data_IF_314509786958
#
_entry.id   IF_314509786958
#
_cell.length_a   1.000
_cell.length_b   1.000
_cell.length_c   1.000
_cell.angle_alpha   90.00
_cell.angle_beta   90.00
_cell.angle_gamma   90.00
#
_symmetry.space_group_name_H-M   'P 1'
#
loop_
_entity.id
_entity.type
_entity.pdbx_description
1 polymer ?
#
# COMPACT_ATOMS: atom_id res chain seq x y z
N UNK A 1 1.90 4.94 0.29
CA UNK A 1 0.90 3.68 0.17
C UNK A 1 -0.10 3.96 1.41
N UNK A 2 -1.34 4.99 1.49
CA UNK A 2 -1.29 5.29 2.56
C UNK A 2 -2.11 3.96 3.11
N UNK A 3 -2.35 3.55 4.82
CA UNK A 3 -2.96 2.13 5.08
C UNK A 3 -4.14 3.25 5.99
N UNK A 4 -4.88 2.38 6.55
CA UNK A 4 -6.31 2.75 7.60
C UNK A 4 -5.75 2.75 8.88
N UNK A 5 -6.60 3.10 10.22
CA UNK A 5 -6.23 2.42 11.30
C UNK A 5 -6.93 1.18 11.86
N UNK A 6 -7.70 1.10 10.73
CA UNK A 6 -8.09 -0.81 10.86
C UNK A 6 -8.09 -1.76 9.65
N UNK A 7 -6.58 -1.18 8.84
CA UNK A 7 -5.87 -1.85 7.80
C UNK A 7 -4.51 -2.23 8.82
N UNK A 8 -4.32 -1.81 9.24
CA UNK A 8 -3.20 -2.04 10.32
C UNK A 8 -3.12 -3.26 10.65
N UNK A 9 -3.99 -3.74 12.01
CA UNK A 9 -4.19 -5.00 12.39
C UNK A 9 -3.92 -6.06 11.72
N UNK A 10 -4.86 -5.53 10.45
CA UNK A 10 -5.08 -7.02 8.93
C UNK A 10 -3.57 -7.22 8.64
N UNK A 11 -3.07 -6.10 8.09
CA UNK A 11 -1.87 -6.18 7.71
C UNK A 11 -0.80 -7.28 8.70
N UNK A 12 -0.78 -6.45 10.17
CA UNK A 12 0.18 -7.11 10.95
C UNK A 12 0.16 -8.65 11.21
N UNK A 13 -1.16 -9.10 11.18
CA UNK A 13 -1.82 -10.20 11.38
C UNK A 13 -1.16 -11.13 10.65
N UNK A 14 -1.27 -10.27 9.16
CA UNK A 14 -0.95 -11.51 8.15
C UNK A 14 0.33 -11.47 7.84
N UNK A 15 0.98 -10.46 8.23
CA UNK A 15 2.63 -11.40 8.05
C UNK A 15 3.04 -11.74 8.86
N UNK A 16 2.40 -11.97 10.13
CA UNK A 16 2.91 -12.41 11.45
C UNK A 16 3.94 -11.64 12.55
N UNK A 17 3.67 -10.55 12.58
CA UNK A 17 3.96 -9.30 13.14
C UNK A 17 3.14 -8.97 14.30
N UNK A 18 3.60 -8.16 15.24
CA UNK A 18 2.78 -6.89 16.02
C UNK A 18 2.45 -5.83 15.31
N UNK A 19 1.32 -5.49 15.76
CA UNK A 19 0.76 -3.97 14.96
C UNK A 19 2.31 -2.60 15.42
N UNK A 20 2.43 -2.83 16.57
CA UNK A 20 3.68 -1.88 17.00
C UNK A 20 4.64 -2.38 16.08
N UNK A 21 5.29 -3.28 15.99
CA UNK A 21 6.45 -3.60 14.48
C UNK A 21 6.20 -3.17 12.95
N UNK A 22 5.12 -3.07 13.18
CA UNK A 22 3.98 -2.91 11.67
C UNK A 22 4.41 -1.40 11.49
N UNK A 23 3.76 -0.68 12.05
CA UNK A 23 3.93 0.78 12.31
C UNK A 23 5.19 1.30 12.18
N UNK A 24 6.30 0.63 13.02
CA UNK A 24 7.62 1.53 13.57
C UNK A 24 8.46 0.79 11.67
N UNK A 25 8.24 -0.28 11.33
CA UNK A 25 9.48 -0.60 10.17
C UNK A 25 9.24 -1.07 9.61
N UNK A 26 7.27 -0.48 8.61
CA UNK A 26 6.96 -0.77 7.73
C UNK A 26 6.28 0.23 7.17
N UNK A 27 5.79 1.74 7.56
CA UNK A 27 5.11 2.39 7.82
C UNK A 27 5.89 3.86 7.71
N UNK A 28 5.33 4.89 7.51
CA UNK A 28 5.94 6.20 7.64
C UNK A 28 4.93 7.51 8.03
N UNK A 29 5.10 8.79 8.36
CA UNK A 29 3.61 9.85 8.19
C UNK A 29 3.59 9.73 6.59
N UNK A 30 2.31 9.87 6.34
CA UNK A 30 2.40 10.44 4.91
C UNK A 30 2.20 11.97 4.79
N UNK A 31 2.19 12.13 3.35
CA UNK A 31 2.58 14.01 3.18
C UNK A 31 1.97 14.72 3.80
N UNK A 32 1.02 14.75 3.84
CA UNK A 32 0.24 15.89 5.08
C UNK A 32 0.03 15.37 6.41
N UNK A 33 0.92 14.25 6.95
CA UNK A 33 1.34 13.99 8.22
C UNK A 33 -0.52 13.66 8.89
N UNK A 34 -1.37 13.29 8.24
CA UNK A 34 -2.63 12.90 8.91
C UNK A 34 -2.84 11.63 8.89
N UNK A 35 -1.92 10.37 8.24
CA UNK A 35 -1.90 9.08 8.89
C UNK A 35 -0.85 8.65 8.52
N UNK A 36 -0.27 7.28 8.45
CA UNK A 36 0.30 6.30 7.40
C UNK A 36 0.57 6.06 6.13
N UNK A 37 1.56 5.88 5.74
CA UNK A 37 2.19 5.27 4.63
C UNK A 37 2.80 3.99 4.60
N UNK A 38 2.72 3.21 3.94
CA UNK A 38 4.16 1.76 3.39
C UNK A 38 5.06 2.60 3.33
N UNK A 39 6.54 2.36 3.80
CA UNK A 39 6.81 2.84 3.38
C UNK A 39 7.47 2.33 1.73
N UNK A 40 8.53 2.96 1.03
CA UNK A 40 9.05 2.56 -0.49
C UNK A 40 10.21 2.03 -0.03
N UNK A 41 10.35 1.16 -1.11
CA UNK A 41 11.94 0.56 -1.37
C UNK A 41 12.52 1.99 -1.81
N UNK A 42 13.94 1.52 -2.23
CA UNK A 42 15.22 2.26 -2.61
C UNK A 42 14.98 2.88 -3.66
N UNK A 43 13.83 1.69 -4.87
CA UNK A 43 13.69 1.65 -6.10
C UNK A 43 12.86 2.59 -6.42
N UNK A 44 11.85 3.21 -5.05
CA UNK A 44 10.63 3.75 -4.93
C UNK A 44 9.25 3.10 -5.23
N UNK A 45 9.29 1.39 -5.10
CA UNK A 45 8.44 0.96 -5.28
C UNK A 45 7.87 0.55 -3.96
N UNK A 46 6.45 0.41 -3.44
CA UNK A 46 6.24 -0.08 -2.27
C UNK A 46 6.99 -1.32 -1.44
N UNK A 47 7.13 -1.44 -0.31
CA UNK A 47 7.64 -2.41 0.22
C UNK A 47 7.44 -3.70 -0.24
N UNK A 48 6.20 -3.54 -0.35
CA UNK A 48 5.35 -5.51 -0.24
C UNK A 48 5.02 -5.65 -1.92
N UNK A 49 5.17 -4.81 -2.92
CA UNK A 49 5.43 -5.20 -4.10
C UNK A 49 6.89 -6.07 -4.84
N UNK A 50 6.76 -6.95 -5.01
CA UNK A 50 7.70 -7.85 -6.15
C UNK A 50 7.54 -8.33 -7.35
N UNK A 51 8.55 -8.38 -7.88
CA UNK A 51 8.96 -8.40 -9.54
C UNK A 51 7.99 -7.12 -9.88
N UNK A 52 7.22 -7.59 -11.34
CA UNK A 52 6.63 -6.62 -12.06
C UNK A 52 5.44 -6.55 -11.28
N UNK A 53 4.20 -7.35 -10.83
CA UNK A 53 3.27 -7.74 -10.54
C UNK A 53 3.03 -8.30 -9.85
N UNK A 54 3.37 -8.88 -8.63
CA UNK A 54 3.35 -9.71 -7.47
C UNK A 54 3.27 -8.85 -5.90
N UNK A 55 2.62 -8.70 -5.13
CA UNK A 55 1.54 -8.42 -3.86
C UNK A 55 2.14 -8.95 -2.86
N UNK A 56 2.84 -8.89 -2.13
CA UNK A 56 2.79 -10.02 -0.75
C UNK A 56 2.32 -9.50 0.18
N UNK A 57 1.12 -8.76 0.13
CA UNK A 57 0.15 -8.61 1.15
C UNK A 57 -1.19 -8.78 0.28
N UNK A 58 -1.36 -9.41 -1.04
CA UNK A 58 -2.59 -9.21 -2.10
C UNK A 58 -3.82 -9.41 -1.23
N UNK A 59 -3.88 -10.86 -0.23
CA UNK A 59 -5.05 -11.16 0.30
C UNK A 59 -5.91 -9.78 1.44
N UNK A 60 -4.65 -8.98 1.81
CA UNK A 60 -4.77 -7.95 2.91
C UNK A 60 -4.30 -6.61 2.57
N UNK A 61 -4.41 -6.51 0.75
CA UNK A 61 -3.84 -4.98 -0.05
C UNK A 61 -4.48 -3.85 0.49
N UNK A 62 -4.32 -2.79 0.96
CA UNK A 62 -4.80 -1.74 1.19
C UNK A 62 -6.21 -1.28 0.03
N UNK A 63 -7.35 -0.72 1.07
CA UNK A 63 -8.31 -0.07 -0.47
C UNK A 63 -7.83 0.96 -0.97
N UNK A 64 -6.70 1.75 -0.42
CA UNK A 64 -6.28 2.26 -1.63
C UNK A 64 -5.74 1.93 -2.53
N UNK A 65 -4.99 0.84 -2.48
CA UNK A 65 -4.39 -0.51 -3.60
C UNK A 65 -5.30 -1.09 -4.30
N UNK A 66 -6.35 -1.54 -3.51
CA UNK A 66 -6.99 -2.18 -4.48
C UNK A 66 -8.31 -1.92 -4.82
N UNK A 67 -8.81 -0.26 -4.68
CA UNK A 67 -9.76 0.45 -5.56
C UNK A 67 -8.87 1.07 -6.76
N UNK A 68 -7.74 1.07 -6.82
CA UNK A 68 -7.03 1.85 -7.97
C UNK A 68 -7.62 0.93 -9.51
N UNK A 69 -8.44 1.55 -10.52
CA UNK A 69 -8.11 2.95 -10.71
C UNK A 69 -9.61 3.69 -10.22
N UNK A 70 -10.54 2.96 -9.68
CA UNK A 70 -12.10 3.48 -9.50
C UNK A 70 -12.02 4.21 -8.41
N UNK A 71 -11.20 3.71 -7.76
CA UNK A 71 -11.28 4.87 -5.90
C UNK A 71 -11.00 5.70 -6.40
N UNK A 72 -9.34 5.90 -7.00
CA UNK A 72 -8.47 6.96 -7.00
C UNK A 72 -7.58 6.46 -8.14
N UNK A 73 -7.19 7.53 -8.77
CA UNK A 73 -6.03 7.83 -10.08
C UNK A 73 -5.27 8.71 -10.10
N UNK A 74 -4.32 8.88 -10.50
CA UNK A 74 -3.38 10.05 -10.96
C UNK A 74 -3.31 11.02 -12.42
N UNK A 75 -3.19 11.73 -12.94
CA UNK A 75 -3.00 12.36 -14.19
C UNK A 75 -2.03 11.33 -14.98
N UNK A 76 -2.48 10.91 -16.03
CA UNK A 76 -1.34 10.33 -17.22
C UNK A 76 -1.14 8.84 -16.24
N UNK A 77 -2.16 7.73 -15.72
CA UNK A 77 -2.11 6.98 -15.38
C UNK A 77 -2.33 5.70 -16.47
N UNK A 78 -2.94 6.00 -17.06
CA UNK A 78 -3.03 4.93 -18.18
C UNK A 78 -2.13 4.41 -19.65
N UNK A 79 -1.04 5.71 -19.28
CA UNK A 79 -0.34 5.18 -19.83
C UNK A 79 1.19 4.49 -19.17
N UNK A 80 0.72 4.33 -17.97
CA UNK A 80 1.64 3.63 -16.81
C UNK A 80 1.43 2.60 -16.50
N UNK A 81 0.24 2.06 -16.10
CA UNK A 81 -0.79 0.95 -15.71
C UNK A 81 -2.22 0.57 -16.70
N UNK A 82 -1.26 -0.58 -16.52
CA UNK A 82 -2.56 -1.60 -17.80
C UNK A 82 -4.16 -1.49 -17.13
N UNK A 83 -4.21 -1.23 -15.74
CA UNK A 83 -5.66 -1.39 -14.97
C UNK A 83 -6.56 -0.86 -16.00
N UNK A 84 -7.92 -1.52 -16.23
CA UNK A 84 -9.27 -0.86 -16.56
C UNK A 84 -10.37 -0.63 -15.55
N UNK A 85 -10.94 0.56 -15.56
CA UNK A 85 -11.79 1.25 -14.97
C UNK A 85 -13.27 0.34 -15.31
N UNK A 86 -14.02 -0.03 -14.24
CA UNK A 86 -15.17 -0.63 -14.76
C UNK A 86 -16.53 0.05 -13.99
#
# INVERSE_FOLDING_TARGET
MNVTPEEVPVIAKYLGMEEADFIENCTRLNANRTGLSIIDKPNGECLYLEGLNVCRIQAVKPHQCSGFPNVWNFPGWREKCEAIEV
#
